data_IF_554210057508
#
_entry.id   IF_554210057508
#
_cell.length_a   1.000
_cell.length_b   1.000
_cell.length_c   1.000
_cell.angle_alpha   90.00
_cell.angle_beta   90.00
_cell.angle_gamma   90.00
#
_symmetry.space_group_name_H-M   'P 1'
#
loop_
_entity.id
_entity.type
_entity.pdbx_description
1 polymer ?
#
# COMPACT_ATOMS: atom_id res chain seq x y z
N UNK A 1 -8.63 0.38 -0.55
CA UNK A 1 -10.13 -0.36 -0.86
C UNK A 1 -9.90 -0.60 0.51
N UNK A 2 -11.57 -0.05 0.78
CA UNK A 2 -12.07 -0.08 2.52
C UNK A 2 -13.70 -0.99 2.12
N UNK A 3 -13.72 -1.25 1.20
CA UNK A 3 -14.89 -2.67 0.87
C UNK A 3 -14.64 -3.61 0.15
N UNK A 4 -15.63 -4.69 0.33
CA UNK A 4 -15.27 -5.93 -1.02
C UNK A 4 -16.44 -6.94 -0.80
N UNK A 5 -17.02 -7.27 -1.34
CA UNK A 5 -17.79 -8.13 -1.47
C UNK A 5 -18.11 -10.14 -0.87
N UNK A 6 -16.52 -10.03 -1.00
CA UNK A 6 -16.05 -11.80 -0.37
C UNK A 6 -15.74 -11.44 0.72
N UNK A 7 -14.97 -10.20 1.94
CA UNK A 7 -14.67 -9.90 2.79
C UNK A 7 -15.45 -10.16 4.04
N UNK A 8 -15.11 -10.75 5.23
CA UNK A 8 -16.05 -10.86 6.20
C UNK A 8 -17.74 -10.21 6.06
N UNK A 9 -18.44 -11.23 6.51
CA UNK A 9 -19.89 -10.43 6.61
C UNK A 9 -20.27 -9.84 7.89
N UNK A 10 -19.65 -10.75 8.52
CA UNK A 10 -19.54 -9.78 9.91
C UNK A 10 -19.14 -8.86 10.16
N UNK A 11 -18.06 -8.01 9.63
CA UNK A 11 -17.41 -6.64 9.81
C UNK A 11 -18.84 -5.78 8.88
N UNK A 12 -19.69 -6.17 7.83
CA UNK A 12 -21.13 -5.50 7.48
C UNK A 12 -22.03 -5.64 7.98
N UNK A 13 -22.65 -7.10 8.98
CA UNK A 13 -23.83 -6.96 9.14
C UNK A 13 -24.29 -6.83 10.59
N UNK A 14 -22.60 -6.59 11.67
CA UNK A 14 -23.23 -6.70 12.57
C UNK A 14 -23.35 -4.84 13.10
N UNK A 15 -23.28 -3.72 12.04
CA UNK A 15 -23.32 -2.29 12.25
C UNK A 15 -24.74 -2.32 11.92
N UNK A 16 -24.85 -0.65 12.25
CA UNK A 16 -25.89 -0.35 11.74
C UNK A 16 -26.33 0.06 9.88
N UNK A 17 -26.81 -0.06 9.47
CA UNK A 17 -27.18 0.43 7.98
C UNK A 17 -26.47 1.62 7.31
N UNK A 18 -26.50 2.83 8.79
CA UNK A 18 -26.08 3.85 8.53
C UNK A 18 -24.56 3.54 8.60
N UNK A 19 -24.16 2.89 8.96
CA UNK A 19 -22.33 2.89 9.12
C UNK A 19 -21.87 2.52 7.73
N UNK A 20 -21.23 3.51 7.40
CA UNK A 20 -20.21 3.43 6.02
C UNK A 20 -19.49 1.93 6.06
N UNK A 21 -18.83 1.50 4.37
CA UNK A 21 -18.32 0.04 4.57
C UNK A 21 -16.57 0.90 5.00
N UNK A 22 -16.39 2.04 5.30
CA UNK A 22 -15.49 2.82 5.84
C UNK A 22 -15.44 2.98 7.39
N UNK A 23 -16.37 3.18 7.97
CA UNK A 23 -16.24 2.46 9.52
C UNK A 23 -16.05 1.62 10.19
N UNK A 24 -16.44 1.03 9.40
CA UNK A 24 -16.52 -0.58 9.68
C UNK A 24 -15.27 -1.03 9.36
N UNK A 25 -14.38 -0.83 8.61
CA UNK A 25 -13.03 -1.34 8.02
C UNK A 25 -12.47 -0.92 9.30
N UNK A 26 -12.34 0.96 9.35
CA UNK A 26 -11.53 1.51 10.42
C UNK A 26 -10.95 1.03 11.86
N UNK A 27 -12.21 -0.04 12.45
CA UNK A 27 -12.37 -0.55 13.53
C UNK A 27 -11.70 -1.87 13.85
N UNK A 28 -11.06 -2.24 12.09
CA UNK A 28 -10.05 -3.70 11.58
C UNK A 28 -8.88 -3.53 11.68
N UNK A 29 -8.65 -2.21 10.61
CA UNK A 29 -7.52 -1.96 10.11
C UNK A 29 -7.43 -0.38 10.63
N UNK A 30 -6.31 -0.24 11.20
CA UNK A 30 -5.77 1.60 11.39
C UNK A 30 -5.31 2.50 9.73
N UNK A 31 -4.94 1.69 8.95
CA UNK A 31 -4.74 2.65 7.68
C UNK A 31 -5.57 1.72 6.76
N UNK A 32 -5.20 2.80 5.75
CA UNK A 32 -5.83 1.99 4.39
C UNK A 32 -5.33 2.56 2.71
N UNK A 33 -4.85 1.81 1.99
CA UNK A 33 -4.87 2.16 0.75
C UNK A 33 -5.82 2.99 -0.27
N UNK A 34 -5.97 4.16 -0.51
CA UNK A 34 -6.83 4.50 -1.00
C UNK A 34 -7.03 4.95 -2.78
N UNK A 35 -6.59 4.30 -3.65
CA UNK A 35 -6.37 4.04 -4.54
C UNK A 35 -7.63 5.19 -5.88
N UNK A 36 -8.25 5.65 -4.97
CA UNK A 36 -9.66 6.65 -5.95
C UNK A 36 -8.79 7.57 -6.36
N UNK A 37 -8.41 8.70 -5.55
CA UNK A 37 -7.53 9.81 -5.27
C UNK A 37 -6.82 9.56 -7.11
N UNK A 38 -6.05 8.54 -7.27
CA UNK A 38 -5.21 8.21 -8.33
C UNK A 38 -6.02 8.68 -9.75
N UNK A 39 -7.20 8.39 -9.93
CA UNK A 39 -8.49 8.35 -11.04
C UNK A 39 -9.05 9.31 -11.00
N UNK A 40 -9.63 9.55 -9.80
CA UNK A 40 -10.76 10.80 -10.00
C UNK A 40 -10.24 11.87 -8.38
N UNK A 41 -10.36 12.93 -8.10
CA UNK A 41 -10.72 13.23 -7.22
C UNK A 41 -11.75 13.40 -6.17
N UNK A 42 -11.91 13.48 -4.91
CA UNK A 42 -13.37 13.62 -4.49
C UNK A 42 -13.61 15.03 -4.58
N UNK A 43 -15.36 14.97 -4.01
CA UNK A 43 -15.55 16.09 -3.76
C UNK A 43 -15.39 16.50 -1.81
N UNK A 44 -15.41 17.89 -1.33
CA UNK A 44 -15.45 17.98 0.16
C UNK A 44 -16.07 17.28 1.02
N UNK A 45 -17.59 17.45 0.61
CA UNK A 45 -18.29 16.46 1.55
C UNK A 45 -17.87 14.81 1.63
N UNK A 46 -17.10 14.26 0.46
CA UNK A 46 -16.83 13.16 0.65
C UNK A 46 -15.47 12.83 1.46
N UNK A 47 -14.40 13.57 1.65
CA UNK A 47 -13.45 14.01 2.54
C UNK A 47 -14.08 13.98 3.82
N UNK A 48 -14.74 15.46 3.89
CA UNK A 48 -15.00 15.30 5.34
C UNK A 48 -15.77 14.44 5.91
N UNK A 49 -16.41 13.54 5.37
CA UNK A 49 -17.22 11.82 5.89
C UNK A 49 -16.17 11.08 5.90
N UNK A 50 -15.38 10.80 5.29
CA UNK A 50 -14.27 10.07 5.53
C UNK A 50 -13.05 10.42 6.79
N UNK A 51 -13.04 11.80 6.65
CA UNK A 51 -12.63 11.98 8.47
C UNK A 51 -13.30 11.57 9.38
N UNK A 52 -14.81 12.24 9.43
CA UNK A 52 -15.90 11.81 10.32
C UNK A 52 -16.21 10.15 10.56
N UNK A 53 -15.74 9.67 9.47
CA UNK A 53 -15.82 8.30 9.64
C UNK A 53 -14.94 7.50 9.90
N UNK A 54 -13.91 7.72 10.68
CA UNK A 54 -12.16 7.11 11.09
C UNK A 54 -12.25 7.96 12.54
N UNK A 55 -11.57 6.81 13.29
CA UNK A 55 -11.20 7.39 14.92
C UNK A 55 -10.06 8.18 14.29
N UNK A 56 -9.55 8.52 15.66
CA UNK A 56 -8.22 9.59 15.78
C UNK A 56 -7.06 9.52 15.07
N UNK A 57 -6.84 7.78 15.52
CA UNK A 57 -5.53 7.08 15.16
C UNK A 57 -5.31 6.43 13.74
N UNK A 58 -6.24 6.67 12.86
CA UNK A 58 -6.50 5.95 11.89
C UNK A 58 -5.84 6.78 10.83
N UNK A 59 -5.15 6.38 9.63
CA UNK A 59 -4.35 6.85 9.08
C UNK A 59 -4.50 6.50 7.52
N UNK A 60 -5.18 7.68 6.51
CA UNK A 60 -4.79 7.64 5.36
C UNK A 60 -3.80 7.61 4.46
N UNK A 61 -3.68 6.40 3.38
CA UNK A 61 -2.56 6.84 2.27
C UNK A 61 -3.66 7.13 0.92
N UNK A 62 -2.90 8.37 0.60
CA UNK A 62 -3.42 8.61 -0.70
C UNK A 62 -2.65 8.46 -2.12
N UNK A 63 -3.06 8.73 -3.25
CA UNK A 63 -2.02 8.61 -4.22
C UNK A 63 -2.33 10.58 -4.59
N UNK A 64 -1.13 10.56 -5.42
CA UNK A 64 -1.26 11.50 -6.28
C UNK A 64 -2.27 11.53 -7.13
N UNK A 65 -2.84 12.48 -8.14
CA UNK A 65 -3.95 12.17 -9.59
C UNK A 65 -3.36 11.33 -10.64
N UNK A 66 -3.36 10.89 -11.49
CA UNK A 66 -2.91 10.42 -12.24
C UNK A 66 -2.09 11.48 -13.49
N UNK A 67 -3.05 12.26 -13.41
CA UNK A 67 -2.44 13.99 -14.05
C UNK A 67 -0.89 14.18 -13.82
N UNK A 68 -0.41 14.45 -12.27
CA UNK A 68 0.44 14.84 -11.98
C UNK A 68 1.35 13.65 -12.06
N UNK A 69 1.53 12.21 -12.32
CA UNK A 69 2.55 12.06 -12.44
C UNK A 69 2.73 11.18 -13.24
N UNK A 70 1.43 10.69 -14.23
CA UNK A 70 1.62 10.14 -15.51
C UNK A 70 1.51 10.96 -17.08
N UNK A 71 0.92 11.92 -16.90
CA UNK A 71 0.54 12.82 -18.06
C UNK A 71 1.78 14.11 -17.60
N UNK A 72 1.81 14.37 -16.85
CA UNK A 72 2.55 15.96 -16.89
C UNK A 72 4.10 15.03 -16.54
N UNK A 73 4.47 13.41 -15.77
CA UNK A 73 5.67 13.81 -15.19
C UNK A 73 6.03 14.74 -14.19
N UNK A 74 5.50 15.20 -13.89
CA UNK A 74 5.68 15.78 -12.60
C UNK A 74 6.36 17.81 -12.71
N UNK A 75 5.33 17.78 -13.85
CA UNK A 75 6.53 18.79 -14.37
C UNK A 75 5.24 19.90 -14.56
N UNK A 76 5.08 21.36 -14.59
CA UNK A 76 4.05 21.89 -14.76
C UNK A 76 2.16 21.64 -14.14
N UNK A 77 2.50 21.19 -12.51
CA UNK A 77 1.39 20.71 -12.33
C UNK A 77 1.17 21.24 -10.83
N UNK A 78 1.67 22.10 -10.49
CA UNK A 78 2.10 23.12 -9.01
C UNK A 78 0.25 23.34 -9.18
N UNK A 79 -0.81 23.37 -10.10
CA UNK A 79 -2.08 24.04 -9.79
C UNK A 79 -2.88 22.54 -9.11
N UNK A 80 -2.77 21.57 -10.20
CA UNK A 80 -2.91 20.14 -9.39
C UNK A 80 -2.79 19.78 -8.13
N UNK A 81 -1.45 20.12 -8.21
CA UNK A 81 -1.46 19.91 -6.60
C UNK A 81 -1.73 20.20 -5.87
N UNK A 82 -1.73 21.99 -5.65
CA UNK A 82 -2.77 22.21 -4.82
C UNK A 82 -3.90 22.04 -5.12
N UNK A 83 -4.54 21.87 -5.57
CA UNK A 83 -6.28 21.77 -5.80
C UNK A 83 -6.25 20.18 -4.85
N UNK A 84 -4.82 19.17 -5.10
CA UNK A 84 -5.66 17.75 -4.35
C UNK A 84 -5.14 17.75 -2.97
N UNK A 85 -3.79 19.41 -2.54
CA UNK A 85 -3.33 19.24 -1.41
C UNK A 85 -5.12 19.65 -0.66
N UNK A 86 -5.26 20.86 -0.86
CA UNK A 86 -6.91 21.37 -0.23
C UNK A 86 -7.78 20.67 -0.25
N UNK A 87 -8.12 19.53 -1.13
CA UNK A 87 -9.45 18.82 -1.25
C UNK A 87 -9.08 17.93 0.11
N UNK A 88 -8.17 17.41 0.13
CA UNK A 88 -7.41 16.47 1.52
C UNK A 88 -7.04 17.50 3.11
N UNK A 89 -7.08 18.38 2.50
CA UNK A 89 -6.68 19.16 4.02
C UNK A 89 -7.96 18.76 4.86
N UNK A 90 -8.87 18.82 5.06
CA UNK A 90 -9.76 18.31 5.80
C UNK A 90 -9.70 17.27 7.03
N UNK A 91 -8.82 16.55 6.18
CA UNK A 91 -8.13 15.24 6.97
C UNK A 91 -7.25 15.73 7.92
N UNK A 92 -6.44 16.67 8.08
CA UNK A 92 -5.22 16.74 8.95
C UNK A 92 -4.55 16.02 9.51
N UNK A 93 -4.86 15.34 10.62
CA UNK A 93 -3.56 13.99 11.22
C UNK A 93 -3.65 12.87 10.42
N UNK A 94 -5.11 12.61 9.75
CA UNK A 94 -5.20 11.43 9.20
C UNK A 94 -4.78 10.79 8.08
N UNK A 95 -4.48 12.35 7.48
CA UNK A 95 -3.50 12.22 5.52
C UNK A 95 -2.70 11.87 6.31
N UNK A 96 -2.43 10.44 6.56
CA UNK A 96 -1.01 10.02 6.74
C UNK A 96 -0.19 10.21 6.00
N UNK A 97 -0.44 9.65 4.63
CA UNK A 97 0.82 9.63 3.44
C UNK A 97 0.43 9.66 2.12
N UNK A 98 1.12 10.73 1.31
CA UNK A 98 0.86 11.32 -0.04
C UNK A 98 1.93 10.20 -0.65
N UNK A 99 0.78 9.00 -1.63
CA UNK A 99 1.93 8.41 -2.53
C UNK A 99 2.00 8.76 -3.87
N UNK A 100 3.36 8.86 -4.21
CA UNK A 100 3.35 9.13 -5.90
C UNK A 100 4.26 8.37 -6.52
N UNK A 101 3.13 7.35 -6.82
CA UNK A 101 3.14 6.94 -8.20
C UNK A 101 3.97 6.76 -9.54
N UNK A 102 5.19 6.73 -9.76
CA UNK A 102 5.89 6.61 -10.97
C UNK A 102 5.47 6.05 -12.25
N UNK A 103 5.08 6.16 -13.73
CA UNK A 103 5.10 4.86 -14.62
C UNK A 103 6.10 4.50 -14.97
N UNK A 104 6.42 3.51 -15.35
CA UNK A 104 7.20 3.17 -15.75
C UNK A 104 8.56 3.47 -16.86
N UNK A 105 7.63 4.64 -17.52
CA UNK A 105 8.72 5.25 -18.50
C UNK A 105 9.00 6.62 -17.52
N UNK A 106 8.97 6.70 -16.50
CA UNK A 106 9.90 7.43 -15.68
C UNK A 106 11.22 7.05 -14.93
N UNK A 107 12.05 7.55 -15.83
CA UNK A 107 13.67 6.60 -15.85
C UNK A 107 14.55 7.86 -14.86
N UNK A 108 16.11 7.07 -14.57
CA UNK A 108 17.16 7.33 -14.08
C UNK A 108 17.02 9.56 -14.57
N UNK A 109 17.01 9.76 -16.02
CA UNK A 109 17.30 10.86 -16.29
C UNK A 109 15.97 11.85 -15.98
N UNK A 110 14.81 11.79 -15.50
CA UNK A 110 13.97 12.52 -14.99
C UNK A 110 14.23 12.40 -13.26
N UNK A 111 15.25 12.04 -12.20
CA UNK A 111 15.41 12.25 -11.18
C UNK A 111 15.57 13.75 -10.94
N UNK A 112 16.00 14.73 -11.53
CA UNK A 112 16.05 16.23 -10.96
C UNK A 112 14.53 16.56 -11.21
N UNK A 113 13.54 16.25 -11.94
CA UNK A 113 12.28 16.38 -12.59
C UNK A 113 11.64 15.84 -10.93
N UNK A 114 11.97 14.84 -10.39
CA UNK A 114 11.53 14.44 -8.88
C UNK A 114 11.90 15.09 -7.75
N UNK A 115 13.22 15.99 -8.19
CA UNK A 115 13.81 16.35 -6.82
C UNK A 115 12.96 17.66 -6.85
N UNK A 116 13.17 18.53 -8.05
CA UNK A 116 11.94 20.19 -8.29
C UNK A 116 10.94 19.64 -7.56
N UNK A 117 10.00 18.61 -7.82
CA UNK A 117 8.97 18.22 -7.23
C UNK A 117 8.93 18.48 -5.66
N UNK A 118 9.46 16.72 -5.88
CA UNK A 118 9.67 16.76 -3.88
C UNK A 118 10.35 18.17 -3.27
N UNK A 119 10.73 19.01 -3.82
CA UNK A 119 11.40 20.21 -2.84
C UNK A 119 10.12 21.48 -2.45
N UNK A 120 9.16 21.23 -4.15
CA UNK A 120 8.06 22.16 -4.05
C UNK A 120 6.58 21.95 -3.07
N UNK A 121 6.92 20.83 -2.73
CA UNK A 121 5.65 20.30 -1.65
C UNK A 121 5.84 20.68 -0.42
N UNK A 122 4.75 20.90 0.66
CA UNK A 122 5.07 21.53 2.10
C UNK A 122 5.68 20.24 3.05
N UNK A 123 6.60 20.95 3.58
CA UNK A 123 7.64 20.20 4.49
C UNK A 123 6.92 18.83 5.36
N UNK A 124 5.61 19.79 5.60
CA UNK A 124 5.10 18.24 6.47
C UNK A 124 4.56 17.69 5.92
N UNK A 125 4.19 17.43 4.93
CA UNK A 125 3.88 16.06 4.04
C UNK A 125 4.39 14.91 4.06
N UNK A 126 4.12 14.01 4.33
CA UNK A 126 4.45 12.65 4.45
C UNK A 126 4.07 12.08 3.17
N UNK A 127 5.74 11.99 2.04
CA UNK A 127 5.43 11.53 1.06
C UNK A 127 6.27 10.23 0.76
N UNK A 128 5.61 9.53 -0.13
CA UNK A 128 5.99 8.22 -0.21
C UNK A 128 6.34 7.44 -1.90
N UNK A 129 7.60 7.58 -2.81
CA UNK A 129 7.64 7.28 -4.05
C UNK A 129 7.68 6.13 -4.28
N UNK A 130 6.84 5.54 -5.52
CA UNK A 130 6.79 4.16 -6.06
C UNK A 130 7.48 4.48 -7.27
N UNK A 131 8.21 3.99 -7.54
CA UNK A 131 8.71 3.72 -9.07
C UNK A 131 8.45 2.62 -9.66
N UNK A 132 8.55 2.40 -11.17
CA UNK A 132 8.57 0.74 -11.89
C UNK A 132 9.58 0.96 -13.00
N UNK A 133 10.09 1.95 -13.67
CA UNK A 133 11.75 1.95 -13.79
C UNK A 133 12.27 0.80 -14.11
N UNK A 134 13.24 -0.03 -14.64
CA UNK A 134 13.73 -1.56 -13.79
C UNK A 134 15.22 -1.20 -13.37
N UNK A 135 15.91 0.35 -13.99
CA UNK A 135 17.46 0.94 -13.39
C UNK A 135 17.03 1.17 -11.89
N UNK A 136 15.79 1.49 -11.41
CA UNK A 136 15.80 1.77 -10.18
C UNK A 136 16.09 -0.05 -9.02
N UNK A 137 15.99 -0.69 -9.63
CA UNK A 137 16.01 -2.17 -9.07
C UNK A 137 17.21 -2.80 -9.26
N UNK A 138 17.90 -2.62 -9.88
CA UNK A 138 19.21 -2.97 -10.67
C UNK A 138 20.54 -3.23 -9.68
N UNK A 139 20.49 -2.62 -8.44
CA UNK A 139 21.30 -2.09 -7.37
C UNK A 139 22.93 -1.54 -8.12
N UNK A 140 22.36 -0.85 -8.96
CA UNK A 140 23.87 -0.23 -9.51
C UNK A 140 23.83 1.66 -9.06
N UNK A 141 24.13 2.53 -9.75
CA UNK A 141 23.90 3.87 -9.80
C UNK A 141 22.61 4.24 -10.26
N UNK A 142 22.44 4.31 -10.77
CA UNK A 142 20.65 4.66 -10.81
C UNK A 142 19.78 4.51 -9.48
N UNK A 143 20.04 3.12 -9.07
CA UNK A 143 18.69 2.82 -7.74
C UNK A 143 19.64 3.77 -6.40
N UNK A 144 21.11 3.68 -6.59
CA UNK A 144 21.44 4.46 -5.40
C UNK A 144 21.32 6.06 -5.19
N UNK A 145 21.36 6.60 -6.83
CA UNK A 145 20.98 8.11 -6.79
C UNK A 145 19.57 8.64 -6.21
N UNK A 146 18.58 7.49 -6.62
CA UNK A 146 17.64 7.89 -6.10
C UNK A 146 17.24 7.27 -4.87
N UNK A 147 17.99 6.51 -4.01
CA UNK A 147 17.69 6.27 -3.02
C UNK A 147 18.53 7.32 -1.92
N UNK A 148 19.57 8.20 -2.10
CA UNK A 148 20.23 9.44 -2.29
C UNK A 148 19.64 10.75 -1.87
N UNK A 149 18.29 10.82 -3.13
CA UNK A 149 17.41 12.05 -3.39
C UNK A 149 16.46 11.82 -2.49
N UNK A 150 15.72 10.77 -2.35
CA UNK A 150 14.78 10.43 -1.06
C UNK A 150 15.12 10.51 -0.06
N UNK A 151 16.31 10.18 0.40
CA UNK A 151 16.67 10.27 1.64
C UNK A 151 16.77 11.77 2.09
N UNK A 152 17.59 12.24 0.82
CA UNK A 152 17.90 14.13 1.23
C UNK A 152 16.75 15.07 0.99
N UNK A 153 15.22 14.18 0.74
CA UNK A 153 14.16 15.15 0.66
C UNK A 153 12.65 14.40 1.87
N UNK A 154 13.62 13.71 2.66
CA UNK A 154 13.15 13.13 3.53
C UNK A 154 11.60 12.02 2.95
N UNK A 155 11.77 11.99 1.66
CA UNK A 155 11.02 10.85 1.26
C UNK A 155 10.71 9.07 1.51
N UNK A 156 9.64 8.99 1.38
CA UNK A 156 9.75 7.60 1.81
C UNK A 156 10.05 6.63 0.48
N UNK A 157 10.53 5.37 0.39
CA UNK A 157 10.72 4.71 -0.86
C UNK A 157 9.14 3.77 -0.71
N UNK A 158 8.14 3.51 -1.48
CA UNK A 158 7.66 2.56 -1.57
C UNK A 158 8.33 0.93 -2.24
N UNK A 159 8.20 0.20 -1.02
CA UNK A 159 8.70 -1.43 -1.31
C UNK A 159 7.58 -2.19 -1.49
N UNK A 160 7.67 -2.69 -2.82
CA UNK A 160 7.06 -3.51 -3.91
C UNK A 160 7.34 -5.01 -3.57
N UNK A 161 6.39 -6.04 -2.48
CA UNK A 161 7.15 -7.24 -2.86
C UNK A 161 6.39 -8.28 -3.64
N UNK A 162 6.35 -8.31 -4.45
CA UNK A 162 5.73 -9.41 -5.45
C UNK A 162 5.90 -10.74 -5.42
N UNK A 163 7.03 -11.37 -4.98
CA UNK A 163 7.94 -12.58 -4.39
C UNK A 163 6.91 -13.72 -4.55
N UNK A 164 5.81 -13.79 -3.68
CA UNK A 164 4.69 -14.79 -3.43
C UNK A 164 3.38 -14.84 -4.41
N UNK A 165 3.41 -13.64 -5.16
CA UNK A 165 2.56 -13.47 -6.70
C UNK A 165 3.11 -14.21 -7.60
N UNK A 166 4.33 -14.19 -7.40
CA UNK A 166 5.07 -14.57 -9.07
C UNK A 166 5.53 -16.53 -8.16
N UNK A 167 5.28 -16.68 -7.51
CA UNK A 167 5.84 -18.39 -6.90
C UNK A 167 4.36 -19.29 -7.48
N UNK A 168 4.76 -20.35 -7.61
CA UNK A 168 3.61 -21.24 -8.34
C UNK A 168 3.20 -21.52 -9.47
N UNK A 169 2.36 -22.26 -9.84
CA UNK A 169 1.80 -22.42 -11.43
C UNK A 169 0.43 -21.49 -11.66
N UNK A 170 0.30 -20.96 -12.44
CA UNK A 170 -0.77 -19.98 -13.27
C UNK A 170 -1.94 -21.10 -13.10
N UNK A 171 -1.54 -22.06 -13.17
CA UNK A 171 -2.98 -23.08 -13.53
C UNK A 171 -3.77 -23.41 -12.38
N UNK A 172 -3.46 -23.42 -11.06
CA UNK A 172 -4.11 -23.73 -10.27
C UNK A 172 -5.83 -22.88 -9.83
N UNK A 173 -6.75 -23.44 -10.47
CA UNK A 173 -8.26 -22.43 -10.51
C UNK A 173 -9.12 -22.46 -11.49
N UNK A 174 -8.49 -23.17 -12.66
CA UNK A 174 -9.23 -22.93 -14.03
C UNK A 174 -9.62 -21.71 -14.84
N UNK A 175 -9.68 -21.61 -15.88
CA UNK A 175 -9.05 -20.70 -17.38
C UNK A 175 -9.33 -19.43 -16.67
N UNK A 176 -10.25 -19.10 -15.92
CA UNK A 176 -11.13 -17.75 -15.56
C UNK A 176 -9.86 -17.00 -14.83
N UNK A 177 -9.26 -17.97 -13.31
CA UNK A 177 -8.38 -18.07 -12.71
C UNK A 177 -6.81 -17.17 -13.29
N UNK A 178 -6.97 -18.50 -14.06
CA UNK A 178 -5.49 -18.33 -14.67
C UNK A 178 -5.14 -16.68 -15.59
N UNK A 179 -6.18 -16.60 -16.45
CA UNK A 179 -6.61 -15.07 -17.07
C UNK A 179 -6.39 -14.31 -16.40
N UNK A 180 -6.68 -13.86 -15.13
CA UNK A 180 -6.43 -13.22 -14.20
C UNK A 180 -5.27 -12.72 -13.60
N UNK A 181 -4.67 -14.06 -13.04
CA UNK A 181 -3.03 -14.08 -12.58
C UNK A 181 -2.49 -13.86 -13.66
N UNK A 182 -2.43 -14.06 -14.98
CA UNK A 182 -1.54 -13.63 -16.12
C UNK A 182 -1.83 -11.91 -16.01
N UNK A 183 -2.94 -11.37 -16.26
CA UNK A 183 -2.70 -10.14 -16.51
C UNK A 183 -2.84 -9.26 -15.26
N UNK A 184 -2.84 -9.76 -14.20
CA UNK A 184 -1.89 -9.26 -12.90
C UNK A 184 -0.52 -9.64 -12.29
N UNK A 185 -0.10 -10.67 -12.99
CA UNK A 185 1.66 -10.57 -13.19
C UNK A 185 2.08 -9.82 -14.35
N UNK A 186 1.24 -9.39 -15.19
CA UNK A 186 1.88 -8.35 -16.45
C UNK A 186 2.00 -7.24 -16.22
N UNK A 187 0.82 -6.94 -15.15
CA UNK A 187 0.50 -5.48 -14.48
C UNK A 187 1.88 -5.42 -13.63
N UNK A 188 2.39 -5.90 -12.84
CA UNK A 188 2.95 -6.28 -11.24
C UNK A 188 4.66 -6.12 -12.05
N UNK A 189 5.37 -5.78 -11.52
CA UNK A 189 6.97 -5.40 -11.94
C UNK A 189 7.30 -7.02 -11.14
N UNK A 190 8.03 -8.05 -11.56
CA UNK A 190 8.71 -8.94 -11.11
C UNK A 190 9.93 -8.04 -11.20
N UNK A 191 10.55 -7.27 -9.69
CA UNK A 191 11.75 -6.81 -9.88
C UNK A 191 12.23 -7.47 -8.29
N UNK A 192 13.30 -7.56 -7.93
CA UNK A 192 14.15 -7.64 -6.38
C UNK A 192 13.25 -6.66 -5.50
N UNK A 193 13.33 -7.25 -4.54
CA UNK A 193 12.77 -6.54 -3.27
C UNK A 193 13.75 -6.07 -2.61
N UNK A 194 13.92 -4.57 -2.08
CA UNK A 194 14.74 -3.73 -2.24
C UNK A 194 14.32 -2.97 -0.87
N UNK A 195 14.39 -3.99 0.50
CA UNK A 195 14.06 -3.23 1.57
C UNK A 195 15.00 -2.36 2.03
N UNK A 196 14.94 -1.34 1.91
CA UNK A 196 15.73 -0.18 2.42
C UNK A 196 14.41 0.91 2.71
N UNK A 197 14.66 1.63 4.16
CA UNK A 197 13.73 2.91 4.19
C UNK A 197 14.26 4.10 4.51
N UNK A 198 14.09 5.24 3.10
CA UNK A 198 14.66 6.62 2.84
C UNK A 198 14.07 7.32 3.72
N UNK A 199 13.20 7.48 4.16
CA UNK A 199 12.42 8.02 5.32
C UNK A 199 12.05 7.26 6.64
N UNK A 200 11.47 8.33 7.52
CA UNK A 200 10.80 7.27 8.74
C UNK A 200 9.02 6.52 8.66
N UNK A 201 8.95 6.90 7.52
CA UNK A 201 7.55 6.11 7.24
C UNK A 201 7.93 4.92 6.28
N UNK A 202 8.59 4.04 6.33
CA UNK A 202 8.65 2.54 5.80
C UNK A 202 7.11 2.29 5.07
N UNK A 203 7.02 2.31 3.79
CA UNK A 203 5.72 1.38 3.38
C UNK A 203 6.40 0.30 2.35
N UNK A 204 5.21 -0.73 2.81
CA UNK A 204 5.43 -2.32 2.43
C UNK A 204 4.43 -2.53 1.43
N UNK A 205 4.12 -2.96 0.12
CA UNK A 205 3.23 -3.18 -0.56
C UNK A 205 3.68 -5.00 -0.76
N UNK A 206 3.14 -5.36 0.35
CA UNK A 206 2.97 -6.99 -0.12
C UNK A 206 2.07 -7.86 -1.66
N UNK A 207 2.12 -8.07 -2.04
CA UNK A 207 1.34 -9.09 -3.05
C UNK A 207 1.34 -10.37 -2.79
N UNK A 208 0.70 -10.97 -2.27
CA UNK A 208 0.22 -12.70 -2.00
C UNK A 208 0.12 -13.43 -3.31
N UNK A 209 -0.22 -14.33 -3.05
CA UNK A 209 -0.88 -15.36 -3.81
C UNK A 209 -1.45 -16.34 -3.03
N UNK A 210 -2.58 -17.27 -3.77
CA UNK A 210 -3.43 -18.26 -3.00
C UNK A 210 -2.95 -19.07 -2.40
N UNK A 211 -1.39 -19.24 -2.13
CA UNK A 211 -0.79 -20.48 -1.39
C UNK A 211 -0.13 -19.72 -0.01
N UNK A 212 -0.95 -20.10 0.92
CA UNK A 212 -0.52 -19.59 2.33
C UNK A 212 0.73 -20.04 2.54
N UNK A 213 1.61 -21.28 2.10
CA UNK A 213 2.88 -21.66 2.52
C UNK A 213 3.76 -20.20 2.16
N UNK A 214 3.68 -20.59 0.32
CA UNK A 214 4.41 -19.12 -0.48
C UNK A 214 4.14 -17.90 0.37
N UNK A 215 3.43 -17.38 0.80
CA UNK A 215 2.89 -16.34 1.18
C UNK A 215 3.81 -15.87 2.52
N UNK A 216 3.52 -17.06 3.56
CA UNK A 216 4.10 -17.26 4.94
C UNK A 216 6.05 -17.21 4.58
N UNK A 217 6.46 -18.10 3.64
CA UNK A 217 7.71 -18.04 3.91
C UNK A 217 8.19 -16.38 3.06
N UNK A 218 7.71 -15.51 2.84
CA UNK A 218 8.00 -14.17 1.66
C UNK A 218 7.65 -13.69 2.89
N UNK A 219 6.51 -13.75 3.54
CA UNK A 219 6.05 -12.71 5.25
C UNK A 219 7.08 -12.43 6.17
N UNK A 220 7.35 -14.17 6.32
CA UNK A 220 8.16 -14.36 7.76
C UNK A 220 10.10 -13.11 7.93
N UNK A 221 10.39 -12.98 6.33
CA UNK A 221 11.67 -11.82 6.85
C UNK A 221 11.19 -10.25 7.24
N UNK A 222 9.80 -10.12 6.94
CA UNK A 222 8.70 -9.06 7.16
C UNK A 222 8.66 -8.83 8.01
N UNK A 223 8.21 -9.87 8.79
CA UNK A 223 8.13 -9.79 10.35
C UNK A 223 9.06 -9.09 11.20
N UNK A 224 10.48 -9.63 10.89
CA UNK A 224 12.20 -9.20 11.43
C UNK A 224 12.07 -7.87 11.25
N UNK A 225 12.03 -7.45 9.54
CA UNK A 225 12.63 -5.80 9.39
C UNK A 225 11.24 -5.42 9.93
N UNK A 226 10.19 -5.34 10.11
CA UNK A 226 9.31 -4.33 10.78
C UNK A 226 9.50 -4.00 12.58
N UNK A 227 9.57 -5.28 13.19
CA UNK A 227 9.86 -5.27 14.51
C UNK A 227 11.43 -4.10 14.41
N UNK A 228 12.74 -4.24 13.43
CA UNK A 228 13.53 -3.81 13.23
C UNK A 228 13.07 -2.07 13.01
N UNK A 229 12.26 -2.00 12.41
CA UNK A 229 12.04 -0.37 11.67
C UNK A 229 11.21 -0.29 12.98
N UNK A 230 10.45 -0.22 13.62
CA UNK A 230 9.64 -0.10 14.76
C UNK A 230 10.50 0.32 16.23
N UNK A 231 11.64 -0.91 16.31
CA UNK A 231 12.17 -0.38 17.18
C UNK A 231 13.25 0.81 16.97
N UNK A 232 13.53 0.81 15.78
CA UNK A 232 14.09 2.34 14.87
C UNK A 232 13.37 3.90 15.39
N UNK A 233 12.15 3.22 15.78
CA UNK A 233 11.24 4.25 15.94
C UNK A 233 10.64 4.96 14.59
N UNK A 234 10.24 3.85 13.66
CA UNK A 234 9.76 4.52 12.40
C UNK A 234 8.14 3.85 12.38
N UNK A 235 7.37 4.81 11.42
CA UNK A 235 6.03 4.33 11.49
C UNK A 235 6.16 3.27 9.85
N UNK A 236 5.53 2.40 9.93
CA UNK A 236 5.25 1.45 9.39
C UNK A 236 4.20 1.21 9.04
N UNK A 237 4.00 1.55 7.40
CA UNK A 237 2.34 0.64 6.71
C UNK A 237 2.98 -0.22 6.33
N UNK A 238 2.44 -1.32 6.17
CA UNK A 238 2.46 -2.71 5.36
C UNK A 238 0.56 -2.85 5.27
N UNK A 239 0.80 -2.93 3.66
CA UNK A 239 -0.57 -2.96 3.16
C UNK A 239 -0.28 -4.48 2.48
N UNK A 240 -1.31 -5.39 2.86
CA UNK A 240 -1.37 -6.66 2.32
C UNK A 240 -2.50 -6.69 0.76
N UNK A 241 -1.89 -7.26 -0.10
CA UNK A 241 -2.62 -7.24 -1.65
C UNK A 241 -2.67 -8.86 -1.64
N UNK A 242 -3.95 -9.54 -2.69
CA UNK A 242 -3.95 -10.05 -3.22
C UNK A 242 -4.45 -10.07 -4.58
N UNK A 243 -4.31 -10.87 -5.62
CA UNK A 243 -4.35 -10.59 -7.25
C UNK A 243 -5.92 -9.66 -7.40
N UNK A 244 -7.29 -10.30 -6.75
CA UNK A 244 -8.22 -9.81 -6.99
C UNK A 244 -8.79 -8.89 -5.53
N UNK A 245 -7.77 -8.95 -4.44
CA UNK A 245 -8.02 -8.28 -2.82
C UNK A 245 -9.21 -9.21 -1.97
N UNK A 246 -9.71 -10.00 -2.61
CA UNK A 246 -10.62 -10.91 -2.24
C UNK A 246 -10.55 -11.54 -0.86
N UNK A 247 -9.43 -12.00 -0.57
CA UNK A 247 -8.86 -12.76 0.43
C UNK A 247 -7.47 -11.81 1.35
N UNK A 248 -7.70 -10.33 1.04
CA UNK A 248 -6.32 -9.54 1.33
C UNK A 248 -6.52 -9.81 3.11
N UNK A 249 -8.14 -9.44 3.42
CA UNK A 249 -7.97 -9.93 5.14
C UNK A 249 -7.56 -10.38 5.51
N UNK A 250 -7.60 -12.02 5.34
CA UNK A 250 -6.78 -13.27 5.82
C UNK A 250 -5.28 -13.10 5.72
N UNK A 251 -4.53 -12.50 4.56
CA UNK A 251 -3.07 -12.38 4.11
C UNK A 251 -2.85 -11.25 5.20
N UNK A 252 -3.83 -10.74 5.64
CA UNK A 252 -3.34 -9.62 6.97
C UNK A 252 -3.56 -10.16 8.27
N UNK A 253 -4.25 -11.13 8.85
CA UNK A 253 -4.21 -11.79 9.62
C UNK A 253 -3.56 -12.82 9.63
N UNK A 254 -2.63 -13.03 8.26
CA UNK A 254 -1.56 -13.81 8.59
C UNK A 254 -0.36 -13.70 9.05
N UNK A 255 -0.14 -12.49 8.41
CA UNK A 255 1.26 -11.21 8.76
C UNK A 255 0.58 -11.17 10.09
N UNK A 256 -0.27 -10.88 10.69
CA UNK A 256 -0.45 -10.39 12.39
C UNK A 256 -0.07 -12.25 13.40
N UNK A 257 -0.22 -12.88 12.44
CA UNK A 257 -0.20 -14.12 13.33
C UNK A 257 1.39 -14.91 13.32
N UNK A 258 2.25 -14.25 12.28
CA UNK A 258 3.75 -14.47 11.82
C UNK A 258 4.05 -13.62 12.83
N UNK A 259 3.86 -12.11 13.37
CA UNK A 259 4.28 -11.20 13.79
C UNK A 259 4.10 -11.20 15.80
N UNK A 260 3.03 -11.83 15.67
CA UNK A 260 2.57 -12.34 17.18
C UNK A 260 3.19 -13.63 17.54
N UNK A 261 3.35 -14.39 17.08
CA UNK A 261 4.46 -15.78 17.17
C UNK A 261 5.56 -15.42 17.88
N UNK A 262 5.96 -14.27 18.02
CA UNK A 262 7.26 -14.25 18.55
C UNK A 262 7.01 -13.21 19.64
N UNK A 263 6.83 -13.74 20.85
CA UNK A 263 7.07 -13.25 21.95
C UNK A 263 7.52 -11.71 22.73
N UNK A 264 7.93 -10.47 21.84
CA UNK A 264 7.94 -10.25 21.81
C UNK A 264 7.31 -8.60 22.92
N UNK A 265 7.80 -7.88 22.80
CA UNK A 265 6.87 -6.62 23.80
C UNK A 265 5.65 -6.29 23.11
N UNK A 266 5.73 -6.27 21.91
CA UNK A 266 4.55 -5.58 21.08
C UNK A 266 3.86 -6.49 20.14
N UNK A 267 2.21 -6.72 20.29
CA UNK A 267 1.61 -7.33 19.58
C UNK A 267 0.61 -6.81 18.72
N UNK A 268 0.58 -7.35 17.85
CA UNK A 268 -0.71 -6.58 16.74
C UNK A 268 -2.23 -6.97 17.19
N UNK A 269 -2.96 -5.92 17.25
CA UNK A 269 -4.55 -7.07 17.01
C UNK A 269 -4.97 -7.35 16.27
N UNK A 270 -5.65 -8.58 16.86
CA UNK A 270 -6.56 -9.39 15.33
C UNK A 270 -7.51 -8.64 14.78
N UNK A 271 -7.67 -9.00 13.33
CA UNK A 271 -9.00 -9.02 12.75
C UNK A 271 -10.01 -9.78 13.10
N UNK A 272 -11.19 -9.16 13.56
CA UNK A 272 -12.40 -9.64 13.52
C UNK A 272 -12.95 -10.98 12.85
N UNK A 273 -12.07 -11.64 12.29
CA UNK A 273 -11.96 -12.62 11.10
C UNK A 273 -12.50 -14.43 11.62
N UNK A 274 -13.59 -14.84 11.38
CA UNK A 274 -13.32 -16.21 11.81
C UNK A 274 -12.57 -16.98 11.10
N UNK A 275 -11.84 -18.12 11.05
CA UNK A 275 -11.23 -18.86 10.06
C UNK A 275 -11.99 -18.79 8.90
N UNK A 276 -11.42 -18.83 7.42
CA UNK A 276 -12.25 -19.64 6.44
C UNK A 276 -12.60 -20.94 6.70
N UNK A 277 -13.84 -21.20 6.57
CA UNK A 277 -14.19 -22.64 6.61
C UNK A 277 -12.80 -22.82 5.10
N UNK A 278 -12.49 -24.38 6.18
CA UNK A 278 -11.87 -25.18 5.00
C UNK A 278 -12.78 -25.59 3.95
N UNK A 279 -11.77 -24.97 2.81
CA UNK A 279 -12.79 -25.36 1.48
C UNK A 279 -12.45 -26.99 1.31
N UNK A 280 -13.30 -27.92 1.81
CA UNK A 280 -13.35 -29.45 1.43
C UNK A 280 -13.54 -29.55 0.45
N UNK A 281 -12.36 -29.78 0.28
CA UNK A 281 -12.31 -30.59 -1.44
C UNK A 281 -13.18 -31.78 -1.91
N UNK A 282 -14.58 -30.98 -2.27
CA UNK A 282 -15.44 -31.93 -2.90
C UNK A 282 -14.92 -31.95 -4.52
N UNK A 283 -14.40 -33.33 -4.42
CA UNK A 283 -13.76 -34.66 -5.07
C UNK A 283 -14.38 -33.70 -6.94
#
# INVERSE_FOLDING_TARGET
MWQHSYWPKTWFTNYPKSDSGLSVYAKECNTVEGNTTFYSLPNQDAVTRWRDSVPEHFRFAFKFHQNITHVHQLKHCDEEVARQLSLLSPLKEKLGVMMLQLPSSFGPEKLPDLDTFLAALPQELNVAVEVRHLAFFAKGDEEKALNQLLISRAANRVIMDTRALFTGPVDAGGTNRRAMLEDVREKKPRVPVNVIATGDTPIVRFVGNDVDDDNRRCLLPWVKKVKQWQNEGKDVYFFCHRPDNKDAPWLAQQFIDLFNSDKSSYALENLSIKNQPEQNALF
#
